data_IF_574436268123
#
_entry.id   IF_574436268123
#
_cell.length_a   1.000
_cell.length_b   1.000
_cell.length_c   1.000
_cell.angle_alpha   90.00
_cell.angle_beta   90.00
_cell.angle_gamma   90.00
#
_symmetry.space_group_name_H-M   'P 1'
#
loop_
_entity.id
_entity.type
_entity.pdbx_description
1 polymer ?
#
# COMPACT_ATOMS: atom_id res chain seq x y z
N UNK A 1 7.02 -8.55 15.75
CA UNK A 1 7.49 -8.64 14.56
C UNK A 1 6.80 -7.45 13.98
N UNK A 2 7.80 -6.18 13.21
CA UNK A 2 7.19 -5.04 12.42
C UNK A 2 6.40 -5.75 11.41
N UNK A 3 4.84 -5.42 11.01
CA UNK A 3 4.42 -5.76 9.81
C UNK A 3 4.94 -4.78 8.24
N UNK A 4 4.45 -6.29 7.21
CA UNK A 4 5.29 -6.03 5.74
C UNK A 4 3.97 -4.93 5.36
N UNK A 5 3.81 -3.69 5.14
CA UNK A 5 2.90 -3.36 3.90
C UNK A 5 3.57 -3.12 2.36
N UNK A 6 2.74 -3.37 1.99
CA UNK A 6 2.74 -3.01 -0.12
C UNK A 6 2.15 -1.99 -0.06
N UNK A 7 2.78 -1.02 -0.80
CA UNK A 7 1.97 -0.08 -1.24
C UNK A 7 2.62 0.60 -2.60
N UNK A 8 1.68 0.95 -3.20
CA UNK A 8 2.02 1.56 -4.93
C UNK A 8 2.43 2.35 -4.87
N UNK A 9 3.66 3.37 -5.15
CA UNK A 9 4.59 4.48 -5.42
C UNK A 9 5.61 4.32 -4.63
N UNK A 10 6.24 5.58 -4.06
CA UNK A 10 7.95 5.04 -3.46
C UNK A 10 7.14 5.92 -2.00
N UNK A 11 8.75 5.98 -1.35
CA UNK A 11 8.75 6.67 0.30
C UNK A 11 8.10 8.05 0.26
N UNK A 12 7.47 8.64 1.14
CA UNK A 12 6.36 9.63 0.71
C UNK A 12 5.40 9.91 0.07
N UNK A 13 4.51 8.96 -0.23
CA UNK A 13 3.70 8.75 -1.71
C UNK A 13 2.41 9.00 -0.14
N UNK A 14 1.07 9.36 -0.30
CA UNK A 14 0.07 9.38 0.31
C UNK A 14 -0.38 8.17 0.78
N UNK A 15 0.14 7.01 -0.15
CA UNK A 15 -0.23 5.28 0.35
C UNK A 15 0.66 5.10 1.64
N UNK A 16 1.49 5.59 1.93
CA UNK A 16 2.56 5.21 2.87
C UNK A 16 1.93 5.84 4.67
N UNK A 17 1.58 7.74 3.98
CA UNK A 17 0.92 8.54 5.34
C UNK A 17 -0.48 7.72 5.53
N UNK A 18 -1.29 7.08 4.90
CA UNK A 18 -2.60 6.47 5.03
C UNK A 18 -2.06 4.79 5.96
N UNK A 19 -0.78 4.15 5.11
CA UNK A 19 -0.47 3.07 5.92
C UNK A 19 -0.07 4.13 7.72
N UNK A 20 0.48 4.40 7.74
CA UNK A 20 1.18 5.26 9.28
C UNK A 20 0.31 5.64 9.53
N UNK A 21 -0.97 6.06 9.44
CA UNK A 21 -2.38 6.55 10.20
C UNK A 21 -2.99 5.69 10.54
N UNK A 22 -3.09 4.50 10.18
CA UNK A 22 -4.04 3.33 9.84
C UNK A 22 -3.24 2.46 10.95
N UNK A 23 -2.15 2.48 10.64
CA UNK A 23 -1.18 1.74 11.59
C UNK A 23 -0.55 2.57 13.15
N UNK A 24 -0.93 3.24 13.18
CA UNK A 24 -0.11 4.86 14.24
C UNK A 24 0.54 3.71 15.41
N UNK A 25 -0.19 2.53 16.05
CA UNK A 25 0.52 2.00 17.17
C UNK A 25 0.88 0.74 16.92
N UNK A 26 1.52 0.48 15.91
CA UNK A 26 2.49 -1.00 15.00
C UNK A 26 3.66 -0.01 14.58
N UNK A 27 4.49 -1.35 14.83
CA UNK A 27 5.57 -0.80 13.85
C UNK A 27 5.48 -1.32 12.56
N UNK A 28 5.72 -1.06 11.19
CA UNK A 28 5.31 -1.04 10.19
C UNK A 28 6.50 -1.00 9.41
N UNK A 29 6.97 -1.65 8.01
CA UNK A 29 7.75 -1.73 7.31
C UNK A 29 6.94 -1.53 5.38
N UNK A 30 7.79 -0.22 5.42
CA UNK A 30 7.19 -0.37 3.57
C UNK A 30 7.68 -0.67 2.75
N UNK A 31 6.93 -2.11 1.80
CA UNK A 31 7.60 -2.11 0.63
C UNK A 31 7.04 -1.15 -0.43
N UNK A 32 7.64 -0.67 -1.19
CA UNK A 32 7.36 -0.12 -2.46
C UNK A 32 7.14 -1.22 -3.75
N UNK A 33 5.66 -0.64 -4.47
CA UNK A 33 5.14 -0.91 -5.69
C UNK A 33 5.28 -0.30 -7.08
N UNK A 34 5.85 -0.49 -8.02
CA UNK A 34 5.09 0.51 -9.45
C UNK A 34 4.43 0.96 -9.58
N UNK A 35 3.44 -0.52 -9.63
CA UNK A 35 2.03 0.14 -9.86
C UNK A 35 1.05 -0.96 -9.02
N UNK A 36 -0.26 -0.83 -8.92
CA UNK A 36 -1.06 -1.34 -9.00
C UNK A 36 -1.14 -3.33 -9.06
N UNK A 37 -0.93 -3.09 -10.30
CA UNK A 37 -0.52 -4.87 -11.03
C UNK A 37 0.54 -5.40 -10.01
N UNK A 38 1.59 -4.89 -10.08
CA UNK A 38 2.78 -5.04 -9.46
C UNK A 38 2.68 -5.32 -7.26
N UNK A 39 1.53 -4.15 -6.68
CA UNK A 39 1.61 -4.75 -5.32
C UNK A 39 0.18 -5.97 -5.59
N UNK A 40 -0.72 -5.87 -6.06
CA UNK A 40 -1.24 -7.20 -6.04
C UNK A 40 -0.60 -8.36 -6.21
N UNK A 41 0.40 -8.40 -7.32
CA UNK A 41 1.00 -9.75 -7.74
C UNK A 41 2.01 -10.01 -6.30
N UNK A 42 2.35 -8.96 -6.43
CA UNK A 42 3.57 -9.59 -4.85
C UNK A 42 2.61 -9.18 -3.41
N UNK A 43 1.81 -9.18 -2.98
CA UNK A 43 0.83 -9.39 -2.06
C UNK A 43 0.29 -10.96 -2.17
N UNK A 44 0.28 -11.41 -3.15
CA UNK A 44 -0.64 -12.94 -3.71
C UNK A 44 0.67 -13.82 -3.34
N UNK A 45 1.72 -13.52 -4.02
CA UNK A 45 2.90 -14.40 -4.36
C UNK A 45 4.02 -14.46 -3.06
N UNK A 46 4.16 -13.54 -1.90
CA UNK A 46 5.20 -13.15 -1.18
C UNK A 46 4.81 -13.45 -0.04
N UNK A 47 4.77 -14.45 0.57
CA UNK A 47 4.13 -14.55 2.23
C UNK A 47 4.79 -13.83 3.00
N UNK A 48 5.78 -12.93 2.76
CA UNK A 48 6.37 -12.48 3.90
C UNK A 48 5.43 -10.81 3.79
N UNK A 49 4.86 -10.71 2.71
CA UNK A 49 3.91 -9.32 2.79
C UNK A 49 2.50 -9.49 4.20
N UNK A 50 2.33 -8.45 4.59
CA UNK A 50 1.62 -8.46 5.36
C UNK A 50 0.00 -8.05 4.90
N UNK A 51 -0.01 -7.00 4.70
CA UNK A 51 -0.86 -5.96 3.81
C UNK A 51 -0.85 -4.82 2.75
N UNK A 52 -1.77 -5.08 2.11
CA UNK A 52 -1.91 -4.18 1.05
C UNK A 52 -2.25 -2.84 1.30
N UNK A 53 -2.45 -1.22 1.19
CA UNK A 53 -2.75 -0.39 0.77
C UNK A 53 -3.27 0.75 -0.35
N UNK A 54 -4.12 0.07 -0.99
CA UNK A 54 -4.76 0.99 -2.22
C UNK A 54 -5.72 1.99 -2.33
N UNK A 55 -5.02 3.22 -2.84
CA UNK A 55 -6.20 4.09 -3.24
C UNK A 55 -7.85 3.03 -3.55
N UNK A 56 -8.79 3.33 -3.66
CA UNK A 56 -9.73 3.14 -4.90
C UNK A 56 -10.68 4.26 -5.49
N UNK A 57 -10.19 5.68 -4.79
CA UNK A 57 -11.15 6.84 -4.91
C UNK A 57 -10.83 7.92 -4.92
N UNK A 58 -10.57 9.03 -5.58
CA UNK A 58 -9.79 10.28 -5.63
C UNK A 58 -10.78 11.14 -5.52
N UNK A 59 -11.17 12.41 -5.50
CA UNK A 59 -12.11 13.22 -4.75
C UNK A 59 -11.88 14.54 -6.60
N UNK A 60 -10.57 14.19 -7.16
CA UNK A 60 -10.72 15.06 -8.10
C UNK A 60 -10.67 13.96 -9.42
N UNK A 61 -10.40 12.63 -9.36
CA UNK A 61 -10.42 11.97 -10.45
C UNK A 61 -11.21 11.05 -10.49
N UNK A 62 -12.24 11.00 -9.53
CA UNK A 62 -13.37 9.91 -9.20
C UNK A 62 -12.81 8.80 -8.87
N UNK A 63 -13.79 7.78 -8.84
CA UNK A 63 -13.13 6.02 -8.92
C UNK A 63 -12.26 5.92 -9.53
N UNK A 64 -11.23 4.99 -8.73
CA UNK A 64 -10.23 4.33 -9.02
C UNK A 64 -10.40 2.76 -9.46
N UNK A 65 -11.26 2.26 -10.01
CA UNK A 65 -11.89 0.64 -10.37
C UNK A 65 -11.06 0.07 -11.09
N UNK A 66 -9.51 0.72 -11.95
CA UNK A 66 -8.88 0.15 -12.88
C UNK A 66 -7.49 -0.06 -11.91
N UNK A 67 -7.60 0.58 -10.91
CA UNK A 67 -6.02 -0.40 -10.14
C UNK A 67 -6.47 -1.78 -10.10
#
# INVERSE_FOLDING_TARGET
>A
MSKKIIIQGYPGAFHEEAAREYFQNEEIEIIPAMTFEIQATKLCNDKNIDYAIMAIENSIAGSLLQN
#
